data_IF_845335410626
#
_entry.id   IF_845335410626
#
_cell.length_a   1.000
_cell.length_b   1.000
_cell.length_c   1.000
_cell.angle_alpha   90.00
_cell.angle_beta   90.00
_cell.angle_gamma   90.00
#
_symmetry.space_group_name_H-M   'P 1'
#
loop_
_entity.id
_entity.type
_entity.pdbx_description
1 polymer ?
#
# COMPACT_ATOMS: atom_id res chain seq x y z
N UNK A 1 43.88 -30.08 -8.09
CA UNK A 1 44.71 -31.33 -7.92
C UNK A 1 43.88 -32.61 -7.36
N UNK A 2 44.06 -33.55 -8.04
CA UNK A 2 43.92 -35.23 -7.40
C UNK A 2 43.82 -35.27 -5.62
N UNK A 3 43.21 -36.21 -5.55
CA UNK A 3 42.63 -37.52 -5.94
C UNK A 3 41.80 -37.88 -4.47
N UNK A 4 41.01 -38.09 -4.59
CA UNK A 4 40.44 -39.82 -4.16
C UNK A 4 40.12 -40.72 -3.60
N UNK A 5 39.06 -41.74 -3.48
CA UNK A 5 38.94 -42.88 -2.91
C UNK A 5 38.39 -42.58 -1.12
N UNK A 6 37.18 -43.50 -1.36
CA UNK A 6 36.75 -44.85 -2.10
C UNK A 6 35.27 -45.45 -1.39
N UNK A 7 34.24 -45.91 -2.61
CA UNK A 7 34.11 -47.43 -2.18
C UNK A 7 33.17 -47.77 -1.06
N UNK A 8 31.91 -48.37 -1.61
CA UNK A 8 31.16 -49.60 -2.47
C UNK A 8 30.30 -50.06 -2.66
N UNK A 9 29.55 -50.82 -3.16
CA UNK A 9 29.10 -52.17 -4.00
C UNK A 9 27.34 -51.75 -3.24
N UNK A 10 25.87 -51.37 -4.01
CA UNK A 10 26.02 -52.49 -5.18
C UNK A 10 25.18 -54.10 -4.40
N UNK A 11 23.86 -53.98 -4.70
CA UNK A 11 22.93 -55.25 -4.59
C UNK A 11 21.37 -55.02 -5.14
N UNK A 12 21.01 -55.45 -6.63
CA UNK A 12 19.98 -55.76 -7.03
C UNK A 12 19.29 -57.14 -6.36
N UNK A 13 17.97 -57.16 -6.18
CA UNK A 13 17.11 -58.52 -6.16
C UNK A 13 15.75 -57.44 -6.59
N UNK A 14 15.39 -58.34 -7.36
CA UNK A 14 14.01 -58.21 -7.96
C UNK A 14 13.11 -59.65 -7.49
N UNK A 15 11.41 -59.28 -7.40
CA UNK A 15 10.66 -60.70 -7.19
C UNK A 15 9.31 -59.91 -8.02
N UNK A 16 9.29 -60.48 -8.38
CA UNK A 16 7.40 -60.58 -9.41
C UNK A 16 6.45 -61.01 -8.61
N UNK A 17 5.28 -61.35 -8.16
CA UNK A 17 4.61 -62.02 -8.09
C UNK A 17 3.13 -61.60 -8.71
N UNK A 18 2.19 -62.27 -9.58
CA UNK A 18 1.05 -61.76 -10.03
C UNK A 18 0.00 -62.99 -9.04
N UNK A 19 -1.18 -62.54 -8.58
CA UNK A 19 -2.20 -63.07 -8.09
C UNK A 19 -3.35 -62.17 -8.35
N UNK A 20 -3.86 -62.86 -9.57
CA UNK A 20 -5.59 -62.38 -9.80
C UNK A 20 -6.29 -63.30 -8.82
N UNK A 21 -7.56 -62.76 -8.59
CA UNK A 21 -8.25 -63.34 -7.91
C UNK A 21 -9.40 -62.97 -8.52
N UNK A 22 -10.70 -63.77 -9.52
CA UNK A 22 -11.87 -62.75 -9.72
C UNK A 22 -12.86 -64.18 -9.59
N UNK A 23 -13.99 -63.78 -9.05
CA UNK A 23 -15.14 -64.70 -8.07
C UNK A 23 -16.52 -63.78 -7.99
N UNK A 24 -17.22 -64.10 -9.04
CA UNK A 24 -18.63 -63.81 -9.49
C UNK A 24 -19.12 -64.62 -8.43
N UNK A 25 -20.11 -64.15 -7.28
CA UNK A 25 -21.77 -64.88 -6.70
C UNK A 25 -22.68 -63.67 -7.25
N UNK A 26 -23.09 -64.34 -8.27
CA UNK A 26 -24.58 -63.77 -8.88
C UNK A 26 -25.80 -63.99 -8.03
N UNK A 27 -26.98 -63.08 -7.67
CA UNK A 27 -28.19 -63.51 -7.72
C UNK A 27 -28.95 -62.92 -6.49
N UNK A 28 -29.78 -62.08 -6.26
CA UNK A 28 -30.83 -61.35 -6.45
C UNK A 28 -31.44 -60.10 -7.15
N UNK A 29 -31.90 -60.28 -8.09
CA UNK A 29 -32.60 -59.57 -8.90
C UNK A 29 -33.91 -58.60 -8.10
N UNK A 30 -34.36 -57.52 -7.71
CA UNK A 30 -35.59 -56.94 -6.80
C UNK A 30 -35.57 -55.40 -7.36
N UNK A 31 -36.58 -55.08 -7.99
CA UNK A 31 -36.93 -54.00 -8.28
C UNK A 31 -36.67 -52.53 -7.74
N UNK A 32 -36.43 -51.25 -8.36
CA UNK A 32 -37.13 -50.12 -8.94
C UNK A 32 -37.57 -49.58 -7.55
N UNK A 33 -37.20 -48.26 -7.32
CA UNK A 33 -37.35 -46.77 -6.99
C UNK A 33 -37.85 -46.27 -5.52
N UNK A 34 -37.53 -45.38 -5.37
CA UNK A 34 -37.98 -44.71 -4.31
C UNK A 34 -37.46 -44.76 -2.77
N UNK A 35 -36.21 -44.93 -2.54
CA UNK A 35 -35.62 -44.78 -1.28
C UNK A 35 -35.61 -43.93 -0.23
N UNK A 36 -37.06 -43.07 -0.52
CA UNK A 36 -37.34 -42.16 0.53
C UNK A 36 -38.58 -42.15 1.63
N UNK A 37 -38.88 -43.35 0.94
CA UNK A 37 -40.43 -43.77 1.80
C UNK A 37 -39.91 -44.61 3.56
N UNK A 38 -38.68 -45.42 3.00
CA UNK A 38 -38.40 -46.75 4.04
C UNK A 38 -37.88 -45.98 5.09
N UNK A 39 -36.48 -45.19 4.80
CA UNK A 39 -35.94 -44.92 6.04
C UNK A 39 -36.71 -43.41 6.88
N UNK A 40 -37.90 -42.97 6.80
CA UNK A 40 -38.98 -42.49 7.39
C UNK A 40 -39.85 -43.43 8.26
N UNK A 41 -39.82 -44.78 7.43
CA UNK A 41 -40.83 -45.50 8.36
C UNK A 41 -40.34 -46.14 9.69
N UNK A 42 -38.53 -46.38 9.54
CA UNK A 42 -37.73 -46.60 10.42
C UNK A 42 -37.44 -45.55 11.65
N UNK A 43 -37.71 -44.19 11.15
CA UNK A 43 -37.76 -43.36 12.76
C UNK A 43 -36.22 -42.56 12.42
N UNK A 44 -35.37 -42.77 11.23
CA UNK A 44 -34.66 -42.36 10.91
C UNK A 44 -35.33 -40.87 10.93
N UNK A 45 -33.76 -39.72 11.01
CA UNK A 45 -34.24 -38.71 10.94
C UNK A 45 -33.71 -38.54 9.68
N UNK A 46 -34.53 -37.39 9.10
CA UNK A 46 -33.80 -36.56 7.97
C UNK A 46 -32.34 -36.10 7.67
N UNK A 47 -31.46 -36.36 6.49
CA UNK A 47 -30.30 -36.32 6.99
C UNK A 47 -30.37 -34.76 6.50
N UNK A 48 -29.53 -34.14 7.58
CA UNK A 48 -29.65 -32.72 7.88
C UNK A 48 -29.46 -31.91 6.77
N UNK A 49 -28.27 -32.88 5.72
CA UNK A 49 -27.72 -32.14 4.60
C UNK A 49 -29.38 -32.31 3.45
N UNK A 50 -30.50 -32.45 3.68
CA UNK A 50 -31.99 -32.29 3.18
C UNK A 50 -32.77 -31.27 3.73
N UNK A 51 -32.37 -31.35 4.79
CA UNK A 51 -32.85 -30.30 5.71
C UNK A 51 -32.50 -28.56 5.53
N UNK A 52 -31.04 -28.89 5.78
CA UNK A 52 -30.43 -27.25 5.90
C UNK A 52 -29.65 -27.70 4.05
N UNK A 53 -29.76 -26.05 3.31
CA UNK A 53 -28.88 -26.02 2.57
C UNK A 53 -28.31 -24.62 2.64
N UNK A 54 -27.08 -24.90 2.62
CA UNK A 54 -25.76 -24.24 2.36
C UNK A 54 -25.68 -23.75 1.13
N UNK A 55 -24.94 -22.56 1.01
CA UNK A 55 -24.42 -22.38 -0.84
C UNK A 55 -23.52 -20.83 -0.39
N UNK A 56 -22.27 -21.64 -0.55
CA UNK A 56 -21.71 -22.09 -0.98
C UNK A 56 -21.68 -23.59 -0.55
N UNK A 57 -21.61 -24.90 -1.37
CA UNK A 57 -21.70 -26.24 -0.69
C UNK A 57 -20.64 -26.40 0.31
N UNK A 58 -20.88 -27.59 1.14
CA UNK A 58 -19.54 -28.11 2.02
C UNK A 58 -18.22 -28.34 1.01
N UNK A 59 -17.05 -28.17 1.09
CA UNK A 59 -16.08 -28.27 0.71
C UNK A 59 -15.75 -27.82 -0.97
N UNK A 60 -16.60 -26.97 -1.00
CA UNK A 60 -16.25 -26.37 -2.25
C UNK A 60 -15.10 -25.01 -1.99
N UNK A 61 -13.93 -25.24 -3.09
CA UNK A 61 -13.01 -24.31 -3.37
C UNK A 61 -12.69 -23.27 -4.15
N UNK A 62 -12.14 -22.37 -3.97
CA UNK A 62 -12.40 -21.06 -4.95
C UNK A 62 -13.50 -20.65 -5.08
N UNK A 63 -14.00 -19.78 -4.14
CA UNK A 63 -15.64 -19.10 -4.10
C UNK A 63 -14.90 -18.12 -4.82
N UNK A 64 -15.55 -17.39 -5.67
CA UNK A 64 -15.15 -16.23 -6.54
C UNK A 64 -16.19 -14.98 -5.71
N UNK A 65 -15.58 -13.93 -5.20
CA UNK A 65 -16.19 -12.90 -4.42
C UNK A 65 -17.46 -12.95 -4.05
N UNK A 66 -18.46 -12.35 -5.66
CA UNK A 66 -19.52 -12.39 -5.88
C UNK A 66 -20.41 -13.43 -5.38
N UNK A 67 -20.30 -14.67 -5.56
CA UNK A 67 -21.08 -15.72 -5.57
C UNK A 67 -21.99 -16.13 -4.32
N UNK A 68 -22.32 -15.12 -3.52
CA UNK A 68 -22.90 -14.59 -2.19
C UNK A 68 -22.91 -16.25 -0.98
N UNK A 69 -23.01 -15.75 0.25
CA UNK A 69 -23.26 -16.62 0.99
C UNK A 69 -24.83 -16.89 1.75
N UNK A 70 -25.67 -18.16 1.53
CA UNK A 70 -26.92 -18.18 1.99
C UNK A 70 -26.81 -19.48 2.59
N UNK A 71 -28.12 -19.45 3.52
CA UNK A 71 -28.13 -20.86 4.60
C UNK A 71 -29.84 -20.96 4.02
N UNK A 72 -30.54 -21.77 4.22
CA UNK A 72 -31.71 -21.94 3.51
C UNK A 72 -32.28 -23.01 4.19
N UNK A 73 -33.79 -22.84 4.56
CA UNK A 73 -34.33 -24.16 5.15
C UNK A 73 -35.77 -24.37 4.34
N UNK A 74 -35.73 -25.39 3.35
CA UNK A 74 -36.43 -25.31 2.94
C UNK A 74 -38.43 -25.44 3.41
N UNK A 75 -38.27 -26.73 4.10
CA UNK A 75 -39.00 -26.81 4.75
C UNK A 75 -39.15 -27.03 6.68
N UNK A 76 -39.50 -25.96 7.14
CA UNK A 76 -38.70 -25.82 8.22
C UNK A 76 -38.30 -24.47 8.78
N UNK A 77 -37.50 -24.39 9.97
CA UNK A 77 -37.05 -22.83 10.52
C UNK A 77 -35.55 -23.28 11.01
N UNK A 78 -34.79 -22.05 10.38
CA UNK A 78 -33.67 -21.61 11.11
C UNK A 78 -33.54 -21.60 12.53
N UNK A 79 -33.15 -22.09 13.20
CA UNK A 79 -33.14 -21.31 14.98
C UNK A 79 -32.15 -20.67 15.23
N UNK A 80 -30.69 -20.70 14.56
CA UNK A 80 -29.14 -20.19 15.02
C UNK A 80 -28.29 -20.73 13.37
N UNK A 81 -27.57 -19.54 13.07
CA UNK A 81 -26.56 -19.73 12.05
C UNK A 81 -25.52 -18.90 12.53
N UNK A 82 -24.10 -19.39 12.62
CA UNK A 82 -22.85 -18.58 13.14
C UNK A 82 -22.28 -19.06 12.26
N UNK A 83 -21.39 -17.95 11.75
CA UNK A 83 -20.35 -17.95 10.62
C UNK A 83 -19.31 -17.15 11.05
N UNK A 84 -18.13 -18.27 10.96
CA UNK A 84 -16.49 -17.79 10.91
C UNK A 84 -16.06 -17.71 9.35
N UNK A 85 -15.15 -16.23 9.27
CA UNK A 85 -14.07 -16.41 8.50
C UNK A 85 -12.79 -16.61 8.95
N UNK A 86 -12.21 -17.26 8.53
CA UNK A 86 -10.56 -17.31 8.63
C UNK A 86 -9.62 -16.66 7.53
N UNK A 87 -9.60 -15.35 7.85
CA UNK A 87 -8.66 -14.91 6.97
C UNK A 87 -7.26 -14.18 7.86
N UNK A 88 -5.78 -13.93 7.28
CA UNK A 88 -4.55 -14.12 7.57
C UNK A 88 -4.10 -14.63 9.09
N UNK A 89 -4.59 -16.16 9.79
CA UNK A 89 -4.49 -16.49 10.89
C UNK A 89 -5.64 -15.79 12.04
N UNK A 90 -6.53 -14.85 11.20
CA UNK A 90 -7.35 -14.17 12.34
C UNK A 90 -8.96 -14.82 11.87
N UNK A 91 -9.52 -15.01 12.98
CA UNK A 91 -10.82 -15.79 13.03
C UNK A 91 -11.96 -14.26 13.35
N UNK A 92 -12.54 -14.19 12.13
CA UNK A 92 -13.83 -13.22 12.79
C UNK A 92 -15.19 -13.52 12.63
N UNK A 93 -16.32 -13.23 13.21
CA UNK A 93 -17.54 -13.48 12.66
C UNK A 93 -18.32 -12.91 11.98
N UNK A 94 -18.96 -13.50 10.64
CA UNK A 94 -19.54 -12.77 9.68
C UNK A 94 -20.96 -12.52 9.78
N UNK A 95 -21.52 -11.62 10.76
CA UNK A 95 -22.45 -10.77 10.71
C UNK A 95 -23.52 -11.28 10.24
N UNK A 96 -24.77 -11.15 10.05
CA UNK A 96 -25.95 -11.35 9.30
C UNK A 96 -27.41 -11.83 9.87
N UNK A 97 -28.28 -12.03 9.27
CA UNK A 97 -29.84 -11.84 9.65
C UNK A 97 -30.12 -13.19 9.12
N UNK A 98 -31.27 -13.98 10.12
CA UNK A 98 -32.40 -14.84 9.44
C UNK A 98 -33.64 -13.75 9.39
N UNK A 99 -34.04 -14.53 7.78
CA UNK A 99 -35.47 -13.71 7.26
C UNK A 99 -36.51 -13.93 8.36
N UNK A 100 -37.61 -12.88 8.34
CA UNK A 100 -38.88 -12.85 8.94
C UNK A 100 -39.54 -14.08 9.29
N UNK A 101 -39.53 -14.98 8.00
CA UNK A 101 -40.30 -16.37 7.78
C UNK A 101 -39.10 -17.47 8.25
N UNK A 102 -37.99 -17.58 9.21
CA UNK A 102 -37.04 -17.97 9.59
C UNK A 102 -36.55 -18.73 9.06
N UNK A 103 -36.73 -18.89 7.60
CA UNK A 103 -36.61 -19.67 6.02
C UNK A 103 -35.10 -19.85 6.04
N UNK A 104 -34.03 -18.77 6.00
CA UNK A 104 -33.13 -18.18 5.28
C UNK A 104 -31.92 -17.06 6.15
N UNK A 105 -31.01 -17.87 5.91
CA UNK A 105 -29.74 -16.67 6.95
C UNK A 105 -28.93 -15.71 5.48
N UNK A 106 -29.10 -14.76 5.46
CA UNK A 106 -27.70 -13.48 4.59
C UNK A 106 -26.48 -13.53 5.19
N UNK A 107 -25.59 -13.13 5.13
CA UNK A 107 -24.47 -11.74 5.83
C UNK A 107 -25.12 -10.62 5.47
N UNK A 108 -24.58 -9.54 6.62
CA UNK A 108 -25.06 -8.27 6.39
C UNK A 108 -23.91 -7.79 5.12
N UNK A 109 -23.36 -8.27 4.96
CA UNK A 109 -22.29 -8.26 3.39
C UNK A 109 -22.17 -9.01 2.35
N UNK A 110 -23.19 -9.40 1.18
CA UNK A 110 -22.68 -10.27 0.66
C UNK A 110 -21.53 -10.68 -0.34
N UNK A 111 -20.26 -9.77 -0.03
CA UNK A 111 -19.78 -9.68 -0.86
C UNK A 111 -18.45 -11.33 0.54
N UNK A 112 -17.93 -12.21 -0.31
CA UNK A 112 -17.42 -13.20 0.49
C UNK A 112 -15.12 -12.85 0.37
N UNK A 113 -14.98 -12.08 1.38
CA UNK A 113 -13.50 -12.01 1.57
C UNK A 113 -12.62 -13.12 0.70
N UNK A 114 -11.43 -12.65 -0.02
CA UNK A 114 -10.60 -13.75 -0.56
C UNK A 114 -9.27 -14.13 0.36
N UNK A 115 -9.28 -15.09 -0.20
CA UNK A 115 -8.01 -16.18 0.14
C UNK A 115 -8.56 -17.00 1.62
N UNK A 116 -9.88 -16.80 2.09
CA UNK A 116 -10.35 -16.75 3.36
C UNK A 116 -11.15 -18.73 3.31
N UNK A 117 -10.95 -19.20 4.66
CA UNK A 117 -11.92 -19.94 4.80
C UNK A 117 -13.29 -19.71 5.66
N UNK A 118 -14.52 -20.09 5.47
CA UNK A 118 -15.59 -19.57 5.69
C UNK A 118 -15.74 -21.52 6.47
N UNK A 119 -16.86 -21.40 7.62
CA UNK A 119 -16.94 -21.98 8.51
C UNK A 119 -18.43 -21.40 8.61
N UNK A 120 -19.57 -22.41 8.82
CA UNK A 120 -21.12 -22.38 8.80
C UNK A 120 -21.58 -23.06 9.27
N UNK A 121 -21.71 -22.75 10.82
CA UNK A 121 -22.76 -23.41 12.13
C UNK A 121 -24.13 -23.61 12.11
N UNK A 122 -25.27 -24.09 10.82
CA UNK A 122 -26.12 -23.90 11.32
C UNK A 122 -26.95 -24.80 12.06
N UNK A 123 -28.46 -24.54 12.82
CA UNK A 123 -29.48 -25.04 13.32
C UNK A 123 -30.99 -24.99 12.66
N UNK A 124 -31.64 -26.18 12.86
CA UNK A 124 -32.73 -25.75 12.17
C UNK A 124 -33.52 -26.94 12.87
N UNK A 125 -35.30 -26.55 12.16
CA UNK A 125 -35.88 -27.27 12.78
C UNK A 125 -36.60 -28.02 11.23
N UNK A 126 -36.80 -29.13 10.91
CA UNK A 126 -38.05 -29.32 10.10
C UNK A 126 -39.20 -29.30 9.84
N UNK A 127 -39.93 -29.29 8.78
CA UNK A 127 -41.39 -29.53 9.07
C UNK A 127 -41.98 -30.61 10.06
N UNK A 128 -41.44 -31.51 10.58
CA UNK A 128 -41.86 -32.28 11.76
C UNK A 128 -41.57 -31.98 13.01
N UNK A 129 -40.72 -30.81 13.11
CA UNK A 129 -40.16 -30.54 14.22
C UNK A 129 -39.33 -30.99 14.95
N UNK A 130 -38.47 -31.54 14.03
CA UNK A 130 -37.05 -32.47 14.50
C UNK A 130 -36.08 -31.73 14.57
N UNK A 131 -34.61 -31.45 14.89
CA UNK A 131 -33.60 -30.71 15.28
C UNK A 131 -32.68 -31.32 14.62
N UNK A 132 -32.40 -30.40 12.98
CA UNK A 132 -31.15 -30.69 12.50
C UNK A 132 -29.91 -29.77 12.50
N UNK A 133 -28.70 -30.20 12.61
CA UNK A 133 -27.73 -29.53 12.95
C UNK A 133 -26.84 -29.68 11.43
N UNK A 134 -26.12 -28.63 10.83
CA UNK A 134 -24.90 -28.79 9.51
C UNK A 134 -23.83 -28.20 9.81
N UNK A 135 -22.77 -28.43 10.03
CA UNK A 135 -21.55 -27.57 9.52
C UNK A 135 -21.08 -27.75 7.83
N UNK A 136 -20.69 -26.49 7.87
CA UNK A 136 -20.15 -26.58 5.78
C UNK A 136 -19.21 -25.63 6.26
N UNK A 137 -18.02 -26.36 5.58
CA UNK A 137 -16.43 -25.12 5.32
C UNK A 137 -16.43 -25.10 3.81
N UNK A 138 -16.50 -23.84 3.74
CA UNK A 138 -16.06 -23.71 1.85
C UNK A 138 -14.56 -22.66 2.18
N UNK A 139 -13.52 -22.60 1.05
CA UNK A 139 -12.53 -21.87 0.68
C UNK A 139 -13.32 -20.52 -0.51
N UNK A 140 -12.53 -19.26 -0.34
CA UNK A 140 -12.79 -18.61 -1.42
C UNK A 140 -11.34 -18.29 -2.04
N UNK A 141 -11.80 -17.72 -3.38
CA UNK A 141 -11.00 -17.25 -4.34
C UNK A 141 -9.26 -16.90 -3.95
N UNK A 142 -8.19 -17.47 -4.26
CA UNK A 142 -6.88 -17.06 -3.99
C UNK A 142 -6.59 -16.03 -5.00
N UNK A 143 -6.04 -14.47 -5.30
CA UNK A 143 -5.54 -14.40 -6.12
C UNK A 143 -4.29 -14.61 -6.27
N UNK A 144 -4.30 -14.67 -7.75
CA UNK A 144 -2.58 -15.04 -8.35
C UNK A 144 -2.08 -13.82 -8.16
N UNK A 145 -2.58 -12.67 -8.03
CA UNK A 145 -1.72 -11.71 -8.12
C UNK A 145 -2.17 -9.85 -7.31
N UNK A 146 -1.49 -9.51 -6.46
CA UNK A 146 -1.34 -8.57 -5.48
C UNK A 146 -0.58 -7.54 -6.04
N UNK A 147 -1.12 -5.99 -5.08
CA UNK A 147 -0.14 -4.93 -5.05
C UNK A 147 -0.08 -4.83 -3.51
N UNK A 148 0.55 -3.36 -3.49
CA UNK A 148 0.47 -2.73 -1.91
C UNK A 148 1.23 -1.35 -2.44
N UNK A 149 0.27 -0.49 -1.14
CA UNK A 149 1.29 0.60 -1.23
C UNK A 149 2.03 0.88 -0.18
N UNK A 150 2.84 1.79 -0.54
CA UNK A 150 3.57 2.36 0.00
C UNK A 150 3.45 3.43 0.37
N UNK A 151 3.17 4.28 1.48
CA UNK A 151 3.14 5.05 2.45
C UNK A 151 3.93 5.82 2.82
N UNK A 152 4.22 7.15 2.60
CA UNK A 152 4.89 8.37 2.79
C UNK A 152 3.90 9.39 3.31
N UNK A 153 4.37 9.82 4.72
CA UNK A 153 5.13 9.73 5.34
C UNK A 153 5.06 8.25 6.24
N UNK A 154 6.12 8.13 7.46
CA UNK A 154 6.33 6.81 7.98
C UNK A 154 5.32 6.85 9.16
N UNK A 155 4.96 5.57 9.70
CA UNK A 155 3.83 5.51 10.87
C UNK A 155 4.88 6.33 12.04
N UNK A 156 4.21 6.61 12.88
CA UNK A 156 4.23 7.88 14.11
C UNK A 156 5.63 8.99 13.94
N UNK A 157 6.01 9.25 12.25
CA UNK A 157 7.08 9.99 12.25
C UNK A 157 6.35 11.42 12.42
N UNK A 158 7.37 12.55 13.13
CA UNK A 158 6.87 14.13 12.80
C UNK A 158 7.88 14.64 11.54
N UNK A 159 6.39 15.41 10.94
CA UNK A 159 7.12 15.80 9.50
C UNK A 159 7.08 17.52 9.51
N UNK A 160 7.61 18.07 8.58
CA UNK A 160 7.23 19.94 8.22
C UNK A 160 5.64 20.03 7.53
N UNK A 161 5.36 21.32 8.00
CA UNK A 161 4.00 21.39 7.45
C UNK A 161 3.42 21.38 5.60
N UNK A 162 4.66 21.05 4.91
CA UNK A 162 4.45 20.78 3.36
C UNK A 162 4.29 19.46 3.27
N UNK A 163 4.23 18.81 4.40
CA UNK A 163 4.37 17.29 3.93
C UNK A 163 2.83 17.21 3.24
N UNK A 164 2.80 15.82 1.91
CA UNK A 164 2.00 15.19 1.09
C UNK A 164 1.86 13.93 1.59
N UNK A 165 0.90 13.71 1.56
CA UNK A 165 0.86 12.15 1.69
C UNK A 165 0.73 11.45 0.85
N UNK A 166 1.55 10.43 0.48
CA UNK A 166 1.93 9.92 -0.71
C UNK A 166 1.62 8.05 -0.78
N UNK A 167 1.15 7.55 -1.71
CA UNK A 167 1.02 6.25 -2.23
C UNK A 167 1.45 5.73 -3.02
N UNK A 168 3.07 5.08 -3.14
CA UNK A 168 3.21 4.48 -4.50
C UNK A 168 2.55 3.05 -4.72
N UNK A 169 2.29 2.47 -5.56
CA UNK A 169 1.67 1.15 -5.68
C UNK A 169 2.75 0.73 -5.65
N UNK A 170 2.95 -1.03 -6.13
CA UNK A 170 3.97 -1.89 -6.31
C UNK A 170 3.41 -2.40 -7.75
N UNK A 171 2.19 -1.69 -8.06
CA UNK A 171 1.92 -1.80 -9.65
C UNK A 171 0.75 -0.52 -10.39
N UNK A 172 0.78 -0.74 -11.66
CA UNK A 172 -0.23 0.12 -12.49
C UNK A 172 -1.86 0.04 -11.85
N UNK A 173 -2.65 0.91 -11.39
CA UNK A 173 -3.95 0.70 -10.71
C UNK A 173 -5.07 1.59 -11.79
N UNK A 174 -5.65 0.10 -12.09
CA UNK A 174 -6.47 0.64 -13.50
C UNK A 174 -7.99 0.82 -12.85
N UNK A 175 -8.37 0.08 -11.66
CA UNK A 175 -9.04 0.62 -10.72
C UNK A 175 -9.01 2.06 -9.68
N UNK A 176 -8.81 3.04 -10.55
CA UNK A 176 -8.49 4.29 -9.21
C UNK A 176 -9.60 3.86 -8.43
N UNK A 177 -10.62 4.39 -8.51
CA UNK A 177 -11.84 5.27 -8.19
C UNK A 177 -12.48 3.84 -6.68
N UNK A 178 -11.67 2.35 -7.42
CA UNK A 178 -12.63 1.62 -5.93
C UNK A 178 -10.72 1.78 -4.85
N UNK A 179 -9.72 1.77 -5.12
CA UNK A 179 -8.48 2.17 -5.01
C UNK A 179 -8.51 3.59 -3.66
N UNK A 180 -8.74 4.23 -4.78
CA UNK A 180 -9.11 5.66 -3.81
C UNK A 180 -10.29 5.61 -2.45
N UNK A 181 -11.26 5.02 -3.08
CA UNK A 181 -12.30 4.80 -1.98
C UNK A 181 -12.28 4.25 -0.26
N UNK A 182 -11.29 3.16 -0.81
CA UNK A 182 -10.50 2.36 -0.08
C UNK A 182 -9.20 3.45 1.32
N UNK A 183 -8.65 4.13 0.56
CA UNK A 183 -7.71 4.84 1.51
C UNK A 183 -8.15 6.33 1.68
N UNK A 184 -8.55 6.20 3.23
CA UNK A 184 -9.09 7.18 4.01
C UNK A 184 -8.20 7.94 4.38
N UNK A 185 -7.79 9.42 4.28
CA UNK A 185 -7.12 10.19 5.10
C UNK A 185 -7.77 11.76 5.85
N UNK A 186 -7.79 11.39 6.97
CA UNK A 186 -8.05 12.56 8.26
C UNK A 186 -7.53 13.24 8.77
N UNK A 187 -7.72 13.91 9.87
CA UNK A 187 -6.53 14.93 10.70
C UNK A 187 -7.75 15.36 11.54
N UNK A 188 -7.08 15.74 12.62
CA UNK A 188 -6.93 16.69 13.58
C UNK A 188 -6.06 17.93 14.14
N UNK A 189 -6.66 18.87 13.98
CA UNK A 189 -7.85 19.51 13.85
C UNK A 189 -8.59 19.06 12.45
N UNK A 190 -9.60 19.24 11.78
CA UNK A 190 -10.21 18.67 10.63
C UNK A 190 -10.00 19.78 9.87
N UNK A 191 -9.40 19.11 8.30
CA UNK A 191 -9.33 19.91 7.46
C UNK A 191 -9.65 19.12 6.00
N UNK A 192 -10.50 20.12 5.10
CA UNK A 192 -10.55 18.93 3.84
C UNK A 192 -9.37 19.04 3.24
N UNK A 193 -9.08 17.67 3.25
CA UNK A 193 -8.48 16.91 2.15
C UNK A 193 -8.53 16.15 1.06
N UNK A 194 -7.84 16.46 -0.04
CA UNK A 194 -8.30 15.73 -1.67
C UNK A 194 -7.41 15.06 -1.92
N UNK A 195 -7.54 13.46 -2.55
CA UNK A 195 -6.85 12.77 -3.83
C UNK A 195 -6.54 13.48 -4.85
N UNK A 196 -5.44 13.46 -5.47
CA UNK A 196 -4.90 13.55 -6.56
C UNK A 196 -4.02 12.49 -7.31
N UNK A 197 -4.48 11.62 -8.87
CA UNK A 197 -3.42 10.60 -8.89
C UNK A 197 -2.42 11.29 -10.03
N UNK A 198 -1.29 10.89 -9.81
CA UNK A 198 -0.24 11.04 -10.57
C UNK A 198 0.14 9.92 -11.47
N UNK A 199 0.16 9.85 -12.86
CA UNK A 199 0.38 8.41 -13.50
C UNK A 199 -0.27 7.10 -12.84
N UNK A 200 -0.47 6.27 -13.71
CA UNK A 200 -1.68 4.76 -12.83
C UNK A 200 -0.94 4.43 -11.79
N UNK A 201 0.33 5.11 -10.89
CA UNK A 201 1.31 4.15 -9.97
C UNK A 201 1.07 5.32 -8.50
N UNK A 202 0.33 6.28 -8.57
CA UNK A 202 0.82 7.38 -7.24
C UNK A 202 -0.19 8.12 -6.79
N UNK A 203 -0.73 7.63 -5.87
CA UNK A 203 -2.28 8.60 -5.43
C UNK A 203 -1.66 9.58 -4.42
N UNK A 204 -1.69 10.94 -4.43
CA UNK A 204 -1.28 11.73 -3.18
C UNK A 204 -2.45 12.00 -2.42
N UNK A 205 -2.50 12.76 -1.14
CA UNK A 205 -3.60 13.65 -0.48
C UNK A 205 -2.53 14.44 0.13
N UNK A 206 -3.55 15.94 -0.24
CA UNK A 206 -3.12 17.32 0.66
C UNK A 206 -4.38 18.17 1.34
N UNK A 207 -3.92 19.08 2.22
CA UNK A 207 -5.21 20.17 1.98
C UNK A 207 -4.80 21.11 0.99
N UNK A 208 -5.68 22.31 0.97
CA UNK A 208 -5.70 23.34 0.30
C UNK A 208 -4.30 23.98 0.12
N UNK A 209 -4.23 24.28 1.64
CA UNK A 209 -2.68 25.21 2.19
C UNK A 209 -1.45 24.12 3.09
N UNK A 210 -0.55 24.68 3.11
CA UNK A 210 -0.04 23.60 4.36
C UNK A 210 -0.56 23.63 5.55
N UNK A 211 -0.28 22.02 6.44
CA UNK A 211 -0.32 21.60 7.55
C UNK A 211 -0.58 22.71 8.72
N UNK A 212 -1.55 22.82 9.52
CA UNK A 212 -1.35 23.79 10.57
C UNK A 212 -0.30 22.82 11.92
N UNK A 213 0.91 23.46 12.03
CA UNK A 213 1.58 23.07 13.47
C UNK A 213 0.76 22.26 14.32
N UNK A 214 0.91 21.01 14.55
CA UNK A 214 0.53 19.97 16.05
C UNK A 214 -0.64 19.19 15.26
N UNK A 215 -0.82 19.21 13.81
CA UNK A 215 -2.07 18.40 13.23
C UNK A 215 -1.59 16.84 13.38
N UNK A 216 -2.41 15.90 13.86
CA UNK A 216 -2.44 14.77 13.82
C UNK A 216 -2.96 14.38 12.36
N UNK A 217 -2.62 13.40 11.93
CA UNK A 217 -3.25 13.10 10.59
C UNK A 217 -2.72 11.28 10.25
N UNK A 218 -4.34 10.56 10.19
CA UNK A 218 -3.92 9.59 9.93
C UNK A 218 -4.86 8.73 8.52
N UNK A 219 -3.61 8.18 8.58
CA UNK A 219 -3.87 7.36 6.56
C UNK A 219 -4.29 5.80 7.19
N UNK A 220 -5.49 5.60 6.54
CA UNK A 220 -6.60 4.24 6.85
C UNK A 220 -6.53 3.84 5.39
N UNK A 221 -5.73 2.87 5.41
CA UNK A 221 -5.37 1.74 4.07
C UNK A 221 -6.42 0.53 3.91
N UNK A 222 -7.49 1.02 3.62
CA UNK A 222 -8.46 -0.33 3.28
C UNK A 222 -8.08 -0.92 2.41
N UNK A 223 -6.99 -1.33 1.89
CA UNK A 223 -6.63 -2.23 0.52
C UNK A 223 -7.29 -3.62 0.45
N UNK A 224 -7.33 -4.21 1.36
CA UNK A 224 -7.48 -5.34 1.72
C UNK A 224 -8.85 -6.06 0.83
N UNK A 225 -8.36 -6.67 -0.03
CA UNK A 225 -9.51 -7.43 -1.33
C UNK A 225 -10.05 -6.46 -2.26
N UNK A 226 -9.55 -5.31 -2.09
CA UNK A 226 -9.97 -4.35 -3.25
C UNK A 226 -9.29 -4.37 -4.76
N UNK A 227 -10.10 -4.62 -5.41
CA UNK A 227 -9.57 -5.20 -6.94
C UNK A 227 -8.84 -3.65 -7.32
N UNK A 228 -7.99 -3.37 -7.85
CA UNK A 228 -7.12 -2.09 -8.25
C UNK A 228 -6.76 -2.39 -9.74
N UNK A 229 -6.68 -3.72 -10.06
CA UNK A 229 -7.26 -4.01 -11.82
C UNK A 229 -7.16 -5.21 -11.89
N UNK A 230 -8.00 -5.56 -13.31
CA UNK A 230 -8.63 -7.18 -13.06
C UNK A 230 -7.97 -8.07 -13.12
N UNK A 231 -8.42 -8.67 -12.13
CA UNK A 231 -7.73 -10.04 -11.04
C UNK A 231 -6.67 -10.14 -10.29
N UNK A 232 -6.08 -8.58 -9.54
CA UNK A 232 -4.82 -7.90 -9.08
C UNK A 232 -6.01 -7.20 -8.05
N UNK A 233 -5.19 -8.07 -6.51
CA UNK A 233 -6.29 -7.13 -5.40
C UNK A 233 -5.03 -6.67 -4.65
N UNK A 234 -5.48 -5.86 -3.32
CA UNK A 234 -4.95 -5.36 -2.69
C UNK A 234 -4.75 -6.14 -1.69
N UNK A 235 -3.61 -6.28 -0.50
CA UNK A 235 -3.66 -7.24 0.77
C UNK A 235 -3.57 -6.48 1.65
N UNK A 236 -3.42 -4.91 2.08
CA UNK A 236 -3.52 -4.36 3.03
C UNK A 236 -4.47 -3.93 3.79
N UNK A 237 -4.42 -4.32 5.19
CA UNK A 237 -5.53 -3.33 6.08
C UNK A 237 -4.53 -2.83 7.11
N UNK A 238 -4.14 -1.28 7.22
CA UNK A 238 -3.01 -1.16 8.15
C UNK A 238 -3.30 0.67 8.15
N UNK A 239 -3.14 1.03 9.40
CA UNK A 239 -3.49 2.54 9.74
C UNK A 239 -1.83 2.94 10.18
N UNK A 240 -1.65 4.27 9.55
CA UNK A 240 -0.85 5.31 9.87
C UNK A 240 -0.74 6.10 10.18
N UNK A 241 -0.43 6.56 11.23
CA UNK A 241 -0.83 7.59 11.78
C UNK A 241 0.58 8.92 12.02
N UNK A 242 0.63 10.04 11.87
CA UNK A 242 1.87 11.13 11.86
C UNK A 242 1.62 12.09 12.68
N UNK A 243 2.44 13.19 12.98
CA UNK A 243 2.32 14.02 13.78
C UNK A 243 2.86 15.59 12.91
N UNK A 244 2.37 16.67 12.04
CA UNK A 244 2.80 17.58 11.90
C UNK A 244 3.28 18.79 12.77
N UNK A 245 4.68 18.93 12.44
CA UNK A 245 5.46 20.05 13.67
C UNK A 245 5.53 20.95 13.13
N UNK A 246 7.01 21.49 13.49
CA UNK A 246 6.91 23.29 13.33
C UNK A 246 6.50 23.64 12.00
N UNK A 247 6.12 24.76 11.40
CA UNK A 247 6.61 25.44 10.01
C UNK A 247 8.02 26.12 10.03
N UNK A 248 8.39 25.05 8.95
CA UNK A 248 9.73 26.06 8.26
C UNK A 248 9.14 26.03 6.49
N UNK A 249 9.30 27.21 6.10
CA UNK A 249 9.82 27.71 4.35
C UNK A 249 11.30 28.06 4.50
N UNK A 250 11.86 28.03 3.17
CA UNK A 250 13.29 28.03 3.17
C UNK A 250 13.27 28.80 1.60
N UNK A 251 13.02 30.34 1.53
CA UNK A 251 13.38 30.64 0.62
C UNK A 251 14.66 30.99 0.06
N UNK A 252 14.84 30.59 -1.19
CA UNK A 252 16.25 30.40 -2.01
C UNK A 252 16.17 30.96 -3.25
N UNK A 253 16.59 32.76 -3.59
CA UNK A 253 16.41 33.03 -4.06
C UNK A 253 17.96 33.08 -5.31
N UNK A 254 18.12 32.05 -6.44
CA UNK A 254 18.68 31.81 -7.26
C UNK A 254 20.15 33.03 -8.12
N UNK A 255 18.94 34.05 -7.76
CA UNK A 255 19.79 35.41 -8.57
C UNK A 255 20.54 36.37 -7.84
N UNK A 256 20.06 36.66 -6.54
CA UNK A 256 20.56 37.15 -4.84
C UNK A 256 21.37 35.91 -4.45
N UNK A 257 21.76 34.49 -4.79
CA UNK A 257 22.79 33.52 -4.35
C UNK A 257 22.46 33.42 -2.47
N UNK A 258 21.04 33.93 -2.30
CA UNK A 258 20.59 33.42 -0.46
C UNK A 258 19.47 32.69 -0.31
N UNK A 259 19.60 31.70 0.74
CA UNK A 259 18.70 31.36 1.08
C UNK A 259 17.99 32.05 2.93
N UNK A 260 16.38 32.56 2.74
CA UNK A 260 15.82 33.02 3.71
C UNK A 260 15.51 31.81 4.63
N UNK A 261 15.70 31.30 6.07
CA UNK A 261 15.42 30.53 6.91
C UNK A 261 14.00 31.11 6.93
N UNK A 262 12.78 30.74 6.68
CA UNK A 262 11.65 31.35 7.80
C UNK A 262 11.04 30.15 8.57
N UNK A 263 10.62 30.80 10.30
CA UNK A 263 10.38 29.06 10.88
C UNK A 263 9.16 29.66 11.75
N UNK A 264 8.01 29.57 11.37
CA UNK A 264 6.62 30.38 12.19
C UNK A 264 6.07 31.20 11.93
N UNK A 265 6.94 31.89 10.72
CA UNK A 265 6.74 33.32 10.00
C UNK A 265 8.12 34.01 10.24
N UNK A 266 8.53 33.95 11.22
CA UNK A 266 9.86 34.37 11.76
C UNK A 266 11.36 34.29 10.51
N UNK A 267 11.61 35.12 10.34
CA UNK A 267 13.27 35.51 9.39
C UNK A 267 14.22 34.51 10.50
N UNK A 268 14.52 33.70 10.78
CA UNK A 268 15.54 33.11 11.40
C UNK A 268 17.09 33.10 10.94
N UNK A 269 17.70 33.06 10.10
CA UNK A 269 18.29 32.51 9.18
C UNK A 269 18.71 33.31 8.01
N UNK A 270 19.99 34.03 7.36
CA UNK A 270 19.93 34.08 5.61
C UNK A 270 21.23 33.43 5.48
N UNK A 271 21.20 32.38 4.88
CA UNK A 271 22.45 31.80 4.33
C UNK A 271 23.05 32.00 3.64
N UNK A 272 24.48 32.52 2.51
CA UNK A 272 25.08 32.37 1.60
C UNK A 272 24.54 30.97 0.33
N UNK A 273 24.21 30.94 -0.65
CA UNK A 273 24.25 29.48 -1.50
C UNK A 273 24.83 29.67 -2.83
N UNK A 274 25.02 28.84 -3.63
CA UNK A 274 25.31 28.36 -4.75
C UNK A 274 24.34 27.42 -5.23
N UNK A 275 23.46 28.18 -6.19
CA UNK A 275 22.79 27.17 -7.49
C UNK A 275 22.91 26.52 -8.41
N UNK A 276 22.06 26.27 -9.24
CA UNK A 276 22.38 25.35 -10.55
C UNK A 276 23.32 26.75 -11.45
N UNK A 277 24.20 25.97 -11.98
CA UNK A 277 24.96 27.19 -12.93
C UNK A 277 23.86 27.53 -14.55
N UNK A 278 24.67 28.41 -15.36
CA UNK A 278 23.74 28.84 -16.23
C UNK A 278 23.32 27.63 -17.74
N UNK A 279 23.92 26.50 -17.57
CA UNK A 279 23.50 25.47 -18.55
C UNK A 279 23.05 23.86 -17.43
N UNK A 280 22.50 24.45 -16.61
CA UNK A 280 22.34 23.09 -15.44
C UNK A 280 21.43 24.04 -14.11
N UNK A 281 20.35 24.47 -14.60
CA UNK A 281 19.63 25.50 -13.50
C UNK A 281 18.71 24.78 -12.79
N UNK A 282 18.75 25.52 -11.44
CA UNK A 282 18.11 24.74 -10.29
C UNK A 282 16.39 25.02 -10.73
N UNK A 283 15.53 24.42 -10.66
CA UNK A 283 14.17 24.48 -10.92
C UNK A 283 13.27 25.71 -10.17
N UNK A 284 12.77 26.46 -10.42
CA UNK A 284 11.96 27.21 -9.77
C UNK A 284 10.58 26.41 -8.90
N UNK A 285 10.25 26.83 -8.01
CA UNK A 285 9.40 26.38 -7.17
C UNK A 285 8.92 26.31 -5.69
N UNK A 286 8.14 25.39 -5.29
CA UNK A 286 8.17 24.48 -3.85
C UNK A 286 8.25 23.11 -3.99
N UNK A 287 9.46 22.85 -3.42
CA UNK A 287 9.62 21.42 -3.20
C UNK A 287 10.08 20.89 -1.91
N UNK A 288 8.93 19.62 -1.56
CA UNK A 288 9.17 19.27 0.06
C UNK A 288 10.47 18.77 -0.03
N UNK A 289 10.87 18.69 1.27
CA UNK A 289 11.94 17.49 1.01
C UNK A 289 11.33 16.18 1.83
N UNK A 290 12.00 15.16 0.85
CA UNK A 290 11.53 13.84 1.06
C UNK A 290 12.26 12.93 1.96
N UNK A 291 13.38 13.36 2.31
CA UNK A 291 14.36 12.60 2.12
C UNK A 291 15.96 13.48 3.16
N UNK A 292 16.48 12.99 4.41
CA UNK A 292 17.69 13.66 4.95
C UNK A 292 18.94 12.50 4.81
N UNK A 293 19.66 12.91 4.46
CA UNK A 293 20.97 12.20 4.85
C UNK A 293 22.06 12.68 4.88
N UNK A 294 22.90 12.47 6.27
CA UNK A 294 23.83 12.80 6.64
C UNK A 294 24.89 12.60 5.70
N UNK A 295 25.44 11.67 5.10
CA UNK A 295 25.74 11.52 4.12
C UNK A 295 25.78 10.73 2.91
N UNK A 296 26.11 11.38 1.64
CA UNK A 296 25.15 9.92 0.56
C UNK A 296 26.44 10.40 -0.74
N UNK A 297 25.88 9.60 -1.78
CA UNK A 297 26.61 9.56 -2.64
C UNK A 297 26.03 9.92 -3.79
N UNK A 298 26.05 11.25 -4.37
CA UNK A 298 25.90 11.83 -5.46
C UNK A 298 26.40 11.58 -6.98
N UNK A 299 25.87 10.32 -8.02
CA UNK A 299 25.96 10.56 -9.07
C UNK A 299 25.07 11.06 -10.13
N UNK A 300 25.53 11.50 -11.11
CA UNK A 300 24.74 12.36 -12.22
C UNK A 300 23.73 11.04 -12.80
N UNK A 301 24.59 10.11 -13.28
CA UNK A 301 24.19 9.01 -14.11
C UNK A 301 23.04 8.41 -13.66
N UNK A 302 22.58 8.19 -12.00
CA UNK A 302 21.33 8.03 -11.72
C UNK A 302 20.16 8.78 -11.92
N UNK A 303 20.52 9.73 -12.28
CA UNK A 303 18.85 10.98 -12.67
C UNK A 303 18.98 11.90 -13.83
N UNK A 304 19.93 11.10 -14.59
CA UNK A 304 20.08 10.77 -16.66
C UNK A 304 21.55 12.11 -16.88
N UNK A 305 22.12 12.44 -15.61
CA UNK A 305 23.09 13.38 -16.14
C UNK A 305 23.75 12.81 -16.77
N UNK A 306 24.09 11.89 -17.70
CA UNK A 306 24.93 11.65 -18.19
C UNK A 306 26.31 11.75 -19.35
N UNK A 307 27.47 11.60 -19.44
CA UNK A 307 28.56 11.78 -20.54
C UNK A 307 28.22 10.65 -21.44
N UNK A 308 28.41 11.24 -22.75
CA UNK A 308 28.90 10.27 -23.73
C UNK A 308 29.29 8.79 -23.55
N UNK A 309 30.28 8.60 -22.51
CA UNK A 309 30.78 7.14 -22.02
C UNK A 309 29.68 6.62 -21.14
N UNK A 310 28.73 7.34 -20.83
CA UNK A 310 27.30 6.11 -19.45
C UNK A 310 28.48 7.11 -18.35
N UNK A 311 29.32 7.37 -17.89
CA UNK A 311 29.30 8.03 -16.50
C UNK A 311 28.37 9.17 -16.49
N UNK A 312 28.70 9.73 -15.03
CA UNK A 312 27.49 10.69 -14.69
C UNK A 312 28.39 11.79 -15.04
N UNK A 313 27.63 13.21 -15.39
CA UNK A 313 28.94 14.48 -15.27
C UNK A 313 29.24 14.74 -13.75
N UNK A 314 28.62 14.42 -13.09
CA UNK A 314 29.60 14.63 -11.30
C UNK A 314 29.18 12.92 -10.81
N UNK A 315 29.93 12.96 -9.90
CA UNK A 315 30.20 11.49 -9.37
C UNK A 315 30.89 12.03 -7.56
N UNK A 316 30.24 12.78 -6.65
CA UNK A 316 30.77 12.29 -5.76
C UNK A 316 30.42 11.55 -4.35
N UNK A 317 31.52 11.03 -3.70
CA UNK A 317 31.31 9.81 -3.14
C UNK A 317 30.56 9.95 -1.46
N UNK A 318 30.72 11.40 -1.50
CA UNK A 318 30.10 11.99 0.52
C UNK A 318 29.97 13.07 -0.09
N UNK A 319 29.03 13.38 -0.23
CA UNK A 319 28.36 14.51 -0.10
C UNK A 319 27.29 14.49 1.60
N UNK A 320 27.77 15.86 2.11
CA UNK A 320 27.55 15.52 3.65
C UNK A 320 25.85 16.32 3.94
N UNK A 321 25.27 15.91 4.41
CA UNK A 321 23.58 17.08 4.98
C UNK A 321 22.87 16.98 3.77
N UNK A 322 22.59 16.10 2.72
CA UNK A 322 21.82 16.28 1.48
C UNK A 322 20.52 15.97 2.27
N UNK A 323 19.04 16.81 1.60
CA UNK A 323 18.00 16.73 1.93
C UNK A 323 17.77 16.64 -0.02
N UNK A 324 17.02 15.86 -0.02
CA UNK A 324 16.30 15.01 -1.06
C UNK A 324 14.85 16.49 -1.43
N UNK A 325 15.22 16.97 -2.40
CA UNK A 325 13.98 17.65 -3.02
C UNK A 325 13.43 17.52 -4.05
N UNK A 326 13.45 16.58 -5.49
CA UNK A 326 12.66 15.91 -6.11
C UNK A 326 13.03 14.76 -6.57
N UNK A 327 12.78 14.11 -7.49
CA UNK A 327 12.93 12.70 -7.79
C UNK A 327 14.43 12.67 -8.80
N UNK A 328 13.85 13.62 -9.56
CA UNK A 328 14.74 14.18 -10.74
C UNK A 328 16.24 14.64 -10.04
N UNK A 329 16.95 14.59 -8.89
CA UNK A 329 17.63 15.05 -8.49
C UNK A 329 18.27 16.28 -8.09
N UNK A 330 17.20 17.27 -7.82
CA UNK A 330 17.61 18.56 -7.01
C UNK A 330 17.54 17.83 -5.33
N UNK A 331 18.88 18.89 -5.27
CA UNK A 331 18.94 18.33 -3.47
C UNK A 331 19.08 19.82 -2.83
N UNK A 332 19.30 19.91 -1.43
CA UNK A 332 20.03 21.09 -0.65
C UNK A 332 21.48 20.27 -0.12
N UNK A 333 22.11 20.42 -0.01
CA UNK A 333 23.64 19.54 0.92
C UNK A 333 24.65 20.46 1.05
N UNK A 334 25.34 20.01 1.30
CA UNK A 334 26.83 20.75 2.23
C UNK A 334 27.36 20.57 1.17
N UNK A 335 28.53 21.11 0.61
CA UNK A 335 29.50 21.43 -0.58
C UNK A 335 30.45 22.08 -0.07
N UNK A 336 32.05 20.78 0.51
CA UNK A 336 33.29 21.16 0.80
C UNK A 336 34.14 21.41 -0.21
N UNK A 337 33.52 21.44 -1.61
CA UNK A 337 34.75 21.51 -2.94
C UNK A 337 34.76 22.83 -3.53
N UNK A 338 33.66 23.33 -3.25
CA UNK A 338 33.67 24.85 -3.95
C UNK A 338 33.45 25.43 -2.95
N UNK A 339 35.08 26.28 -3.58
CA UNK A 339 35.36 27.46 -2.45
C UNK A 339 35.01 28.81 -3.55
N UNK A 340 34.89 30.21 -2.48
CA UNK A 340 34.28 31.08 -2.81
C UNK A 340 32.99 31.57 -3.53
N UNK A 341 32.60 30.25 -3.81
CA UNK A 341 31.39 30.69 -4.47
C UNK A 341 30.01 31.36 -3.71
N UNK A 342 29.79 30.74 -2.62
CA UNK A 342 28.48 30.37 -1.66
C UNK A 342 27.86 32.48 -1.62
N UNK A 343 27.19 32.81 -1.73
CA UNK A 343 26.18 34.25 -2.26
C UNK A 343 26.96 34.78 -3.16
N UNK A 344 27.82 34.28 -4.33
CA UNK A 344 28.11 35.36 -5.25
C UNK A 344 28.23 34.63 -6.59
N UNK A 345 27.64 33.17 -7.07
CA UNK A 345 27.83 32.19 -8.09
C UNK A 345 27.11 30.76 -8.03
N UNK A 346 26.46 30.74 -8.99
CA UNK A 346 26.10 29.37 -9.46
C UNK A 346 26.86 28.25 -9.93
N UNK A 347 27.06 27.47 -9.07
CA UNK A 347 28.26 26.60 -9.90
C UNK A 347 27.76 24.95 -10.28
N UNK A 348 25.93 24.90 -9.59
CA UNK A 348 25.83 23.65 -9.32
C UNK A 348 25.22 22.85 -10.32
N UNK A 349 25.00 21.22 -10.41
CA UNK A 349 24.55 20.86 -11.56
C UNK A 349 22.68 20.75 -11.55
N UNK A 350 22.29 21.64 -10.73
CA UNK A 350 20.91 22.32 -10.09
C UNK A 350 20.78 22.08 -8.66
N UNK A 351 21.17 21.13 -8.18
CA UNK A 351 21.48 21.46 -6.31
C UNK A 351 21.50 22.87 -6.06
N UNK A 352 21.22 22.99 -4.53
CA UNK A 352 21.49 24.22 -3.84
C UNK A 352 22.39 24.00 -2.64
N UNK A 353 23.18 24.60 -3.12
CA UNK A 353 24.62 24.03 -2.36
C UNK A 353 25.19 25.26 -1.28
N UNK A 354 25.24 24.76 0.01
CA UNK A 354 25.68 25.25 1.45
C UNK A 354 27.19 25.01 1.86
N UNK A 355 28.00 25.74 2.04
CA UNK A 355 29.20 26.08 2.47
C UNK A 355 29.11 24.86 3.76
N UNK A 356 30.13 23.86 3.85
CA UNK A 356 30.36 22.78 4.19
C UNK A 356 31.77 22.36 4.73
N UNK A 357 32.53 21.31 5.26
CA UNK A 357 33.53 20.37 5.51
C UNK A 357 33.42 19.09 4.53
N UNK A 358 34.45 18.46 4.64
CA UNK A 358 34.52 17.24 4.40
C UNK A 358 33.70 16.09 5.29
N UNK A 359 33.44 15.73 4.95
CA UNK A 359 32.29 14.23 6.08
C UNK A 359 31.03 15.28 6.97
N UNK A 360 30.68 16.62 7.09
CA UNK A 360 29.99 17.09 7.09
C UNK A 360 29.99 17.87 9.01
N UNK A 361 30.06 18.62 9.06
CA UNK A 361 29.84 19.31 10.75
C UNK A 361 28.63 20.54 11.02
N UNK A 362 28.28 19.88 12.08
CA UNK A 362 27.06 20.67 12.42
C UNK A 362 26.88 22.31 12.87
N UNK A 363 28.41 22.98 12.84
CA UNK A 363 28.27 24.15 12.85
C UNK A 363 28.52 25.18 11.63
N UNK A 364 28.93 24.35 10.90
CA UNK A 364 28.68 24.11 9.64
C UNK A 364 27.27 25.12 8.95
N UNK A 365 27.44 26.06 7.72
CA UNK A 365 25.83 26.88 6.98
C UNK A 365 25.25 25.60 6.95
N UNK A 366 25.55 23.95 6.23
CA UNK A 366 25.25 23.28 5.54
C UNK A 366 24.38 21.95 7.18
N UNK A 367 25.70 22.24 8.16
CA UNK A 367 25.16 21.24 9.28
C UNK A 367 24.00 21.94 10.23
N UNK A 368 24.01 23.30 10.33
CA UNK A 368 23.26 23.87 11.08
C UNK A 368 21.79 24.42 10.04
N UNK A 369 21.67 24.22 8.84
CA UNK A 369 20.68 23.50 8.36
C UNK A 369 19.79 23.42 8.35
N UNK A 370 20.78 21.35 8.23
CA UNK A 370 20.23 20.24 7.90
C UNK A 370 19.37 19.22 9.77
N UNK A 371 20.42 19.82 10.80
CA UNK A 371 19.58 19.59 12.47
C UNK A 371 18.68 20.67 12.76
N UNK A 372 18.10 21.81 11.57
CA UNK A 372 17.24 22.43 11.93
C UNK A 372 15.88 22.15 11.33
N UNK A 373 15.88 21.09 9.90
CA UNK A 373 15.43 20.72 9.23
C UNK A 373 14.02 19.51 9.39
N UNK A 374 13.36 19.23 8.69
CA UNK A 374 12.40 17.67 8.89
C UNK A 374 11.93 17.66 7.64
N UNK A 375 12.07 16.16 7.16
CA UNK A 375 11.25 15.60 6.36
C UNK A 375 9.77 16.49 5.92
N UNK A 376 9.36 17.30 4.93
CA UNK A 376 8.03 17.66 4.91
C UNK A 376 7.85 19.17 5.07
N UNK A 377 9.25 19.55 5.05
CA UNK A 377 9.45 21.26 5.41
C UNK A 377 9.78 21.63 3.55
N UNK A 378 9.57 22.98 3.19
CA UNK A 378 9.33 23.27 1.75
C UNK A 378 10.80 24.64 1.67
N UNK A 379 11.39 24.07 0.60
CA UNK A 379 12.47 24.67 -0.36
C UNK A 379 11.16 25.57 -1.18
N UNK A 380 11.27 26.69 -1.04
CA UNK A 380 11.08 27.28 -2.44
C UNK A 380 11.92 28.24 -3.21
N UNK A 381 12.27 27.88 -4.75
CA UNK A 381 13.17 28.52 -5.23
C UNK A 381 12.78 29.11 -6.21
N UNK A 382 13.30 30.15 -6.05
CA UNK A 382 12.81 31.60 -6.70
C UNK A 382 13.70 32.26 -7.72
N UNK A 383 13.31 33.10 -8.68
CA UNK A 383 14.29 33.66 -9.74
C UNK A 383 15.77 32.87 -10.70
N UNK A 384 15.49 31.46 -10.46
CA UNK A 384 16.10 30.81 -11.41
C UNK A 384 16.07 31.11 -12.91
N UNK A 385 16.73 30.87 -13.52
CA UNK A 385 16.50 30.81 -15.30
C UNK A 385 15.80 29.35 -16.02
N UNK A 386 15.32 28.59 -14.88
CA UNK A 386 14.72 26.98 -15.27
C UNK A 386 13.06 27.29 -15.61
N UNK A 387 12.47 26.72 -15.51
CA UNK A 387 11.18 26.27 -15.62
C UNK A 387 10.75 25.75 -14.05
N UNK A 388 9.62 26.06 -13.91
CA UNK A 388 8.74 25.33 -12.72
C UNK A 388 8.68 23.86 -12.55
N UNK A 389 9.34 23.30 -11.31
CA UNK A 389 9.63 21.96 -11.15
C UNK A 389 7.88 21.55 -11.14
N UNK A 390 8.04 20.27 -11.63
CA UNK A 390 6.34 19.51 -12.28
C UNK A 390 5.73 19.41 -10.86
N UNK A 391 4.68 19.13 -10.49
CA UNK A 391 3.74 18.38 -9.71
C UNK A 391 4.25 17.27 -8.85
N UNK A 392 4.43 16.37 -10.41
CA UNK A 392 4.51 14.84 -9.80
C UNK A 392 6.50 14.53 -9.62
N UNK A 393 7.21 15.44 -9.70
CA UNK A 393 8.59 15.67 -9.62
C UNK A 393 9.25 15.61 -8.19
N UNK A 394 8.87 14.87 -7.34
CA UNK A 394 8.96 14.10 -5.78
C UNK A 394 7.69 14.90 -5.35
N UNK A 395 7.37 15.49 -3.83
CA UNK A 395 6.02 15.95 -3.50
C UNK A 395 5.90 17.47 -3.96
N UNK A 396 5.81 17.22 -5.23
CA UNK A 396 5.63 18.72 -5.80
C UNK A 396 4.48 19.43 -5.89
N UNK A 397 3.47 18.45 -5.51
CA UNK A 397 1.58 18.69 -5.71
C UNK A 397 1.54 20.50 -5.26
N UNK A 398 2.58 21.04 -4.53
CA UNK A 398 1.63 22.32 -3.88
C UNK A 398 2.55 23.20 -5.53
N UNK A 399 2.83 22.84 -6.38
CA UNK A 399 3.03 23.59 -7.50
C UNK A 399 2.06 23.86 -8.43
N UNK A 400 1.04 23.22 -8.00
CA UNK A 400 -0.56 23.00 -9.03
C UNK A 400 -1.65 23.72 -8.03
N UNK A 401 -2.32 24.39 -8.89
CA UNK A 401 -3.48 24.96 -8.53
C UNK A 401 -4.45 24.19 -7.72
N UNK A 402 -5.40 24.57 -6.93
CA UNK A 402 -6.04 24.10 -5.91
C UNK A 402 -7.49 23.09 -6.62
N UNK A 403 -7.83 23.92 -7.66
CA UNK A 403 -8.64 23.36 -8.79
C UNK A 403 -8.64 21.80 -9.83
N UNK A 404 -7.11 22.25 -9.97
CA UNK A 404 -6.47 21.28 -10.49
C UNK A 404 -6.38 20.12 -10.13
N UNK A 405 -5.51 20.24 -9.10
CA UNK A 405 -5.45 19.06 -7.90
C UNK A 405 -6.72 18.11 -7.71
N UNK A 406 -8.20 18.85 -7.64
CA UNK A 406 -9.18 17.55 -7.36
C UNK A 406 -9.63 17.42 -8.40
N UNK A 407 -9.65 17.99 -9.46
CA UNK A 407 -9.53 17.45 -11.18
C UNK A 407 -8.70 16.12 -11.43
N UNK A 408 -7.76 15.81 -10.85
CA UNK A 408 -6.86 14.81 -10.53
C UNK A 408 -7.60 13.39 -9.71
N UNK A 409 -9.01 13.47 -8.72
CA UNK A 409 -9.10 12.50 -8.18
C UNK A 409 -10.32 11.85 -9.03
N UNK A 410 -10.28 10.29 -8.80
CA UNK A 410 -11.09 9.49 -9.31
C UNK A 410 -12.40 9.33 -8.81
N UNK A 411 -12.54 10.24 -7.79
CA UNK A 411 -13.86 10.69 -7.32
C UNK A 411 -15.07 11.90 -7.56
N UNK A 412 -13.96 12.61 -7.87
CA UNK A 412 -14.54 13.95 -8.04
C UNK A 412 -14.08 15.27 -7.52
#
# INVERSE_FOLDING_TARGET
MRHVQGRARRARVAVAAVVTWAGLLAGAAGCTAEGGGLDRMLGKAPAAADTIRVTPADGTKGVRPGAGLRVAVPDGRLESVKVVRSQDAQETAVPGRISADGRSWRPDDDRLALAARYTVDAVALDADGDRAARRTTFTTQVPEERFVGYVTPENRSTVGTGMIVSLEFSREIANRAAVERAVRVTAVPDVEIRAHWFHDGRLDFRPRRYWKPGTEVTVDLRLRDVEGAPGVYGVQDKKVTFTVGRSQVSLVDAARHTMKVHRDGDLIATVPITAGAPRTTTYNGKMVVTEMLELTRMNGATVGFKKKNGKGEYDIPDVPHAMRLTESGTFLHGNYWADDVFGRENVSHGCVGLRDVKGGASDTPAGWFFDRSLVGDVVEVVHSKDKQVAPDNGLGGWNMGWREWKEGSALG
#
